data_IF_005080380151
#
_entry.id   IF_005080380151
#
_cell.length_a   1.000
_cell.length_b   1.000
_cell.length_c   1.000
_cell.angle_alpha   90.00
_cell.angle_beta   90.00
_cell.angle_gamma   90.00
#
_symmetry.space_group_name_H-M   'P 1'
#
loop_
_entity.id
_entity.type
_entity.pdbx_description
1 polymer ?
#
# COMPACT_ATOMS: atom_id res chain seq x y z
N UNK A 1 19.53 -3.04 15.59
CA UNK A 1 18.67 -1.62 15.38
C UNK A 1 18.31 -1.56 16.89
N UNK A 2 18.00 -0.33 18.24
CA UNK A 2 17.66 -0.05 19.13
C UNK A 2 16.66 -0.85 19.11
N UNK A 3 14.85 -1.33 18.37
CA UNK A 3 14.48 -1.84 18.59
C UNK A 3 14.82 -3.45 19.06
N UNK A 4 15.44 -4.21 17.96
CA UNK A 4 16.51 -5.03 17.93
C UNK A 4 17.04 -5.59 19.41
N UNK A 5 17.73 -4.37 19.77
CA UNK A 5 18.28 -4.83 21.28
C UNK A 5 17.05 -4.81 22.01
N UNK A 6 16.10 -3.52 22.44
CA UNK A 6 15.24 -3.87 23.26
C UNK A 6 13.84 -5.25 23.49
N UNK A 7 13.82 -5.75 22.12
CA UNK A 7 13.14 -7.44 21.78
C UNK A 7 13.73 -8.16 22.30
N UNK A 8 15.37 -8.07 22.34
CA UNK A 8 16.12 -9.31 22.69
C UNK A 8 16.63 -9.07 24.08
N UNK A 9 16.91 -7.98 24.79
CA UNK A 9 16.65 -7.77 26.18
C UNK A 9 15.35 -7.91 27.30
N UNK A 10 14.49 -7.60 26.87
CA UNK A 10 13.51 -7.90 27.29
C UNK A 10 12.38 -9.25 26.74
N UNK A 11 13.14 -10.09 26.32
CA UNK A 11 12.44 -11.57 25.92
C UNK A 11 11.14 -11.61 25.26
N UNK A 12 10.79 -10.48 24.87
CA UNK A 12 9.84 -10.83 23.71
C UNK A 12 10.09 -11.68 22.58
N UNK A 13 8.78 -12.22 22.58
CA UNK A 13 8.78 -13.76 21.67
C UNK A 13 8.85 -13.35 20.13
N UNK A 14 9.99 -14.52 19.40
CA UNK A 14 10.26 -13.44 18.08
C UNK A 14 9.12 -13.83 16.98
N UNK A 15 7.34 -14.02 17.42
CA UNK A 15 6.33 -13.91 17.10
C UNK A 15 5.85 -12.88 16.37
N UNK A 16 6.84 -11.32 16.27
CA UNK A 16 6.08 -9.80 15.50
C UNK A 16 5.69 -9.56 16.69
N UNK A 17 5.59 -8.38 17.06
CA UNK A 17 4.92 -7.19 17.67
C UNK A 17 3.68 -6.52 16.84
N UNK A 18 2.71 -7.68 16.50
CA UNK A 18 1.61 -7.47 15.44
C UNK A 18 0.39 -6.98 16.38
N UNK A 19 0.07 -6.95 17.75
CA UNK A 19 -0.95 -6.51 18.69
C UNK A 19 -0.47 -5.29 19.26
N UNK A 20 -1.63 -4.71 18.98
CA UNK A 20 -1.90 -3.14 19.58
C UNK A 20 -1.05 -3.21 21.33
N UNK A 21 -1.35 -3.66 22.19
CA UNK A 21 -0.86 -3.87 23.54
C UNK A 21 0.97 -4.08 23.59
N UNK A 22 1.06 -5.25 22.48
CA UNK A 22 2.57 -4.93 22.45
C UNK A 22 3.36 -3.93 21.82
N UNK A 23 2.78 -2.93 20.37
CA UNK A 23 3.08 -1.75 20.00
C UNK A 23 3.20 -0.66 21.19
N UNK A 24 2.17 -0.57 21.90
CA UNK A 24 2.05 0.29 22.95
C UNK A 24 3.50 -0.02 23.97
N UNK A 25 3.56 -0.75 24.08
CA UNK A 25 4.77 -1.31 25.56
C UNK A 25 6.08 -1.18 24.58
N UNK A 26 6.49 -1.42 23.78
CA UNK A 26 7.55 -1.14 22.99
C UNK A 26 7.85 0.51 22.67
N UNK A 27 6.75 0.71 22.82
CA UNK A 27 6.64 2.05 21.92
C UNK A 27 6.76 3.16 23.25
N UNK A 28 6.47 2.25 24.25
CA UNK A 28 6.56 3.40 25.75
C UNK A 28 8.39 3.51 26.28
N UNK A 29 8.56 1.44 25.91
CA UNK A 29 10.25 1.87 26.37
C UNK A 29 10.87 2.51 25.39
N UNK A 30 10.76 2.85 23.46
CA UNK A 30 11.65 3.74 22.39
C UNK A 30 11.33 5.29 23.12
N UNK A 31 10.09 4.95 23.98
CA UNK A 31 10.02 7.28 24.00
C UNK A 31 9.28 7.68 22.96
N UNK A 32 8.30 6.56 22.11
CA UNK A 32 7.69 6.67 20.83
C UNK A 32 6.34 7.67 21.16
N UNK A 33 5.80 8.30 20.36
CA UNK A 33 4.44 8.71 20.76
C UNK A 33 3.58 8.09 19.34
N UNK A 34 4.15 7.28 18.23
CA UNK A 34 3.33 6.94 17.59
C UNK A 34 3.99 5.59 16.76
N UNK A 35 3.06 4.31 16.93
CA UNK A 35 3.82 3.04 16.62
C UNK A 35 2.85 2.61 15.21
N UNK A 36 4.00 2.08 13.77
CA UNK A 36 3.17 1.66 13.41
C UNK A 36 3.44 0.10 13.07
N UNK A 37 2.60 -0.73 12.97
CA UNK A 37 2.32 -2.26 13.32
C UNK A 37 1.98 -2.67 12.28
N UNK A 38 2.02 -3.84 11.33
CA UNK A 38 1.53 -3.82 10.02
C UNK A 38 1.76 -5.93 9.81
N UNK A 39 1.37 -6.39 8.57
CA UNK A 39 1.23 -7.55 8.37
C UNK A 39 1.63 -7.28 6.70
N UNK A 40 2.55 -8.34 6.62
CA UNK A 40 2.84 -8.20 4.77
C UNK A 40 1.84 -10.03 4.45
N UNK A 41 1.52 -10.24 3.81
CA UNK A 41 0.86 -11.31 3.36
C UNK A 41 0.86 -12.03 1.99
N UNK A 42 0.96 -13.05 2.19
CA UNK A 42 1.36 -14.05 0.77
C UNK A 42 -0.22 -14.72 0.05
N UNK A 43 -1.05 -14.57 -0.33
CA UNK A 43 -2.04 -15.69 -0.66
C UNK A 43 -2.05 -15.52 -2.25
N UNK A 44 -2.02 -17.36 -2.91
CA UNK A 44 -1.93 -17.53 -4.00
C UNK A 44 -0.91 -16.51 -4.77
N UNK A 45 -1.51 -15.61 -5.71
CA UNK A 45 -0.84 -14.47 -6.63
C UNK A 45 -0.59 -13.33 -6.00
N UNK A 46 -1.42 -13.15 -4.79
CA UNK A 46 -2.14 -11.64 -4.34
C UNK A 46 -0.92 -11.46 -2.85
N UNK A 47 -0.41 -10.94 -3.46
CA UNK A 47 0.62 -9.85 -1.80
C UNK A 47 -0.15 -8.66 -1.26
N UNK A 48 -0.51 -8.46 0.05
CA UNK A 48 -0.98 -7.82 0.47
C UNK A 48 -0.33 -7.04 1.99
N UNK A 49 -0.41 -5.68 2.03
CA UNK A 49 -0.18 -5.05 2.99
C UNK A 49 -1.16 -4.69 4.05
N UNK A 50 -1.04 -5.23 5.21
CA UNK A 50 -2.25 -4.71 6.18
C UNK A 50 -1.55 -3.51 7.10
N UNK A 51 -1.46 -2.58 7.82
CA UNK A 51 -1.33 -1.80 8.96
C UNK A 51 -2.00 -0.46 9.01
N UNK A 52 -1.55 -0.58 10.71
CA UNK A 52 -2.15 0.87 11.61
C UNK A 52 -1.03 1.35 12.53
N UNK A 53 -1.53 2.81 12.34
CA UNK A 53 -0.96 3.74 13.23
C UNK A 53 -1.40 3.58 14.94
N UNK A 54 -0.92 3.34 15.47
CA UNK A 54 -1.03 3.19 17.05
C UNK A 54 -0.40 4.63 17.59
N UNK A 55 -1.21 5.31 18.59
CA UNK A 55 -0.96 6.12 19.37
C UNK A 55 -0.49 5.62 20.72
N UNK A 56 0.54 5.31 21.56
CA UNK A 56 1.34 5.07 22.46
C UNK A 56 0.73 5.49 23.75
N UNK A 57 0.25 7.32 23.56
CA UNK A 57 -0.91 7.16 24.87
C UNK A 57 -1.83 6.70 25.30
N UNK A 58 -2.60 6.51 23.86
CA UNK A 58 -3.97 6.00 24.10
C UNK A 58 -4.54 4.36 23.65
N UNK A 59 -3.67 4.10 23.02
CA UNK A 59 -3.53 2.60 22.92
C UNK A 59 -4.62 2.57 21.42
N UNK A 60 -5.21 3.66 21.26
CA UNK A 60 -6.17 3.31 20.02
C UNK A 60 -5.52 3.68 18.66
N UNK A 61 -6.06 2.77 17.24
CA UNK A 61 -5.71 3.45 16.07
C UNK A 61 -6.19 4.36 15.54
N UNK A 62 -4.97 5.34 14.77
CA UNK A 62 -5.11 6.89 14.63
C UNK A 62 -5.29 6.55 13.22
N UNK A 63 -5.08 5.75 12.58
CA UNK A 63 -4.82 5.58 11.05
C UNK A 63 -4.66 3.61 10.52
N UNK A 64 -5.15 3.62 9.71
CA UNK A 64 -5.16 2.47 8.69
C UNK A 64 -4.04 2.45 7.55
N UNK A 65 -3.73 1.73 6.93
CA UNK A 65 -3.19 1.50 5.45
C UNK A 65 -3.15 0.06 5.02
N UNK A 66 -3.75 -0.26 3.85
CA UNK A 66 -3.68 -1.36 3.27
C UNK A 66 -3.74 -1.09 1.26
N UNK A 67 -2.88 -2.08 1.19
CA UNK A 67 -2.41 -2.23 -0.39
C UNK A 67 -2.51 -3.65 -0.28
N UNK A 68 -2.50 -4.10 -2.23
CA UNK A 68 -2.56 -5.49 -2.85
C UNK A 68 -2.12 -5.41 -3.87
N UNK A 69 -1.77 -6.62 -4.80
CA UNK A 69 -1.25 -6.23 -5.66
C UNK A 69 -1.27 -7.86 -6.26
N UNK A 70 -0.81 -8.16 -7.21
CA UNK A 70 -0.92 -9.58 -8.21
C UNK A 70 0.35 -9.54 -8.72
N UNK A 71 1.54 -8.71 -8.65
CA UNK A 71 2.29 -8.12 -9.15
C UNK A 71 3.74 -8.76 -8.44
N UNK A 72 5.03 -8.49 -8.73
CA UNK A 72 6.02 -9.22 -8.01
C UNK A 72 6.05 -7.91 -6.21
N UNK A 73 7.09 -8.90 -5.24
CA UNK A 73 7.14 -8.61 -3.79
C UNK A 73 7.75 -7.17 -4.41
N UNK A 74 9.01 -6.77 -5.01
CA UNK A 74 9.35 -5.59 -5.64
C UNK A 74 8.55 -4.39 -5.79
N UNK A 75 7.29 -4.84 -6.05
CA UNK A 75 6.45 -3.48 -6.22
C UNK A 75 5.43 -3.17 -5.64
N UNK A 76 5.10 -4.54 -4.25
CA UNK A 76 4.84 -4.04 -3.52
C UNK A 76 5.91 -3.22 -1.90
N UNK A 77 6.64 -3.88 -2.33
CA UNK A 77 7.91 -3.02 -1.37
C UNK A 77 8.06 -1.67 -2.19
N UNK A 78 8.14 -1.28 -3.45
CA UNK A 78 8.57 0.10 -4.22
C UNK A 78 7.69 1.14 -3.58
N UNK A 79 5.69 0.55 -4.51
CA UNK A 79 4.41 1.24 -4.29
C UNK A 79 3.31 1.12 -3.03
N UNK A 80 4.16 -0.32 -2.82
CA UNK A 80 3.10 -0.56 -1.93
C UNK A 80 3.37 0.47 -0.63
N UNK A 81 4.84 -0.13 0.04
CA UNK A 81 4.62 0.66 1.06
C UNK A 81 4.43 2.21 1.00
N UNK A 82 4.85 2.78 0.04
CA UNK A 82 4.26 4.10 -0.23
C UNK A 82 3.18 4.44 0.27
N UNK A 83 2.04 3.87 -1.05
CA UNK A 83 1.01 4.37 -0.71
C UNK A 83 0.28 4.31 0.56
N UNK A 84 0.51 2.17 1.73
CA UNK A 84 0.32 2.57 3.10
C UNK A 84 1.46 3.85 4.12
N UNK A 85 2.33 4.25 3.77
CA UNK A 85 2.47 5.41 4.81
C UNK A 85 1.73 6.83 4.16
N UNK A 86 1.41 6.94 2.75
CA UNK A 86 0.10 7.86 2.78
C UNK A 86 -1.05 8.05 3.31
N UNK A 87 -1.50 6.56 2.98
CA UNK A 87 -2.92 6.15 4.01
C UNK A 87 -2.60 6.71 5.60
N UNK A 88 -1.92 6.09 6.29
CA UNK A 88 -1.59 6.05 7.45
C UNK A 88 -1.46 7.86 8.04
N UNK A 89 -0.77 8.24 7.58
CA UNK A 89 -0.59 9.83 7.30
C UNK A 89 -1.71 10.62 7.09
N UNK A 90 -2.82 10.37 6.34
CA UNK A 90 -4.26 10.89 5.99
C UNK A 90 -3.57 12.03 5.04
N UNK A 91 -2.49 11.44 4.15
CA UNK A 91 -2.32 12.52 3.04
C UNK A 91 -2.32 11.60 1.72
N UNK A 92 -2.48 12.54 1.01
CA UNK A 92 -3.06 12.75 -0.42
C UNK A 92 -1.50 11.65 -1.07
N UNK A 93 -1.72 10.39 -2.03
CA UNK A 93 -0.50 10.52 -2.70
C UNK A 93 -0.06 11.41 -3.70
N UNK A 94 1.20 11.59 -4.09
CA UNK A 94 1.36 12.08 -5.00
C UNK A 94 1.22 11.78 -6.28
N UNK A 95 0.87 13.06 -7.29
CA UNK A 95 0.31 12.69 -8.49
C UNK A 95 1.17 11.61 -9.34
N UNK A 96 2.32 11.52 -9.14
CA UNK A 96 3.03 10.01 -10.07
C UNK A 96 2.70 8.67 -9.40
N UNK A 97 1.57 8.81 -8.57
CA UNK A 97 1.12 7.37 -8.15
C UNK A 97 -0.64 7.28 -8.64
N UNK A 98 -1.41 8.58 -8.93
CA UNK A 98 -2.19 8.70 -9.84
C UNK A 98 -2.04 8.52 -11.21
N UNK A 99 -0.77 9.33 -12.17
CA UNK A 99 -0.07 8.81 -13.26
C UNK A 99 -0.27 7.09 -13.15
N UNK A 100 0.33 6.60 -12.56
CA UNK A 100 0.07 5.21 -13.19
C UNK A 100 -0.96 4.55 -12.92
N UNK A 101 -2.37 5.04 -12.24
CA UNK A 101 -3.43 4.47 -12.59
C UNK A 101 -4.20 4.58 -13.80
N UNK A 102 -3.78 5.99 -14.09
CA UNK A 102 -4.03 6.49 -15.84
C UNK A 102 -3.57 5.54 -16.28
N UNK A 103 -2.22 5.11 -16.24
CA UNK A 103 -1.48 4.53 -17.08
C UNK A 103 -2.24 3.03 -17.67
N UNK A 104 -2.52 2.81 -15.99
CA UNK A 104 -3.63 1.10 -16.45
C UNK A 104 -4.78 1.13 -16.85
N UNK A 105 -5.42 1.96 -16.71
CA UNK A 105 -6.96 2.26 -17.16
C UNK A 105 -6.63 2.85 -18.43
N UNK A 106 -5.96 3.53 -19.26
CA UNK A 106 -5.67 3.57 -20.73
C UNK A 106 -5.13 1.67 -21.10
N UNK A 107 -4.53 1.32 -20.55
CA UNK A 107 -3.68 -0.29 -20.92
C UNK A 107 -4.83 -1.05 -21.42
N UNK A 108 -6.11 -0.76 -19.73
CA UNK A 108 -7.42 -1.59 -20.01
C UNK A 108 -8.33 -1.29 -21.13
N UNK A 109 -8.50 0.13 -21.10
CA UNK A 109 -9.14 0.14 -22.38
C UNK A 109 -8.42 0.20 -23.87
N UNK A 110 -7.30 -0.17 -24.15
CA UNK A 110 -6.96 -0.26 -25.74
C UNK A 110 -7.85 -0.79 -26.33
N UNK A 111 -8.39 -1.44 -26.39
CA UNK A 111 -9.73 -2.27 -27.14
C UNK A 111 -10.67 -1.22 -27.86
N UNK A 112 -10.90 -0.59 -26.93
CA UNK A 112 -12.07 0.61 -26.86
C UNK A 112 -11.34 1.73 -28.12
N UNK A 113 -10.18 2.24 -27.89
CA UNK A 113 -9.50 3.02 -28.86
C UNK A 113 -9.02 2.64 -30.02
N UNK A 114 -8.96 1.19 -29.91
CA UNK A 114 -9.02 0.68 -31.53
C UNK A 114 -9.95 0.80 -32.30
N UNK A 115 -11.21 -0.17 -31.38
CA UNK A 115 -12.55 0.27 -32.43
C UNK A 115 -12.82 1.25 -32.75
N UNK A 116 -12.64 2.33 -32.29
CA UNK A 116 -13.80 3.96 -32.43
C UNK A 116 -12.39 4.24 -34.16
N UNK A 117 -11.41 4.32 -33.80
CA UNK A 117 -10.49 4.07 -34.66
C UNK A 117 -10.95 3.55 -36.14
N UNK A 118 -10.83 2.55 -36.15
CA UNK A 118 -11.31 1.45 -37.35
C UNK A 118 -12.72 2.04 -37.77
N UNK A 119 -13.66 2.33 -36.73
CA UNK A 119 -14.89 2.93 -37.58
C UNK A 119 -14.87 4.13 -38.08
N UNK A 120 -14.08 5.27 -37.50
CA UNK A 120 -13.25 6.59 -38.49
C UNK A 120 -13.17 5.96 -39.52
N UNK A 121 -12.36 4.82 -39.72
CA UNK A 121 -11.89 4.51 -41.77
C UNK A 121 -12.74 4.44 -41.90
N UNK A 122 -13.54 3.04 -41.44
CA UNK A 122 -14.66 3.04 -42.29
C UNK A 122 -15.80 3.89 -43.03
N UNK A 123 -16.13 4.55 -41.56
CA UNK A 123 -16.54 5.64 -41.76
C UNK A 123 -16.16 7.19 -43.00
N UNK A 124 -14.82 7.13 -43.34
CA UNK A 124 -14.53 7.44 -44.44
C UNK A 124 -14.51 7.35 -45.82
N UNK A 125 -14.60 5.47 -45.70
CA UNK A 125 -14.71 4.99 -47.12
C UNK A 125 -15.75 4.85 -47.52
N UNK A 126 -17.14 5.37 -46.73
CA UNK A 126 -18.41 5.14 -47.23
C UNK A 126 -19.14 6.32 -47.81
N UNK A 127 -18.29 7.76 -48.03
CA UNK A 127 -18.71 9.38 -48.31
C UNK A 127 -18.06 9.06 -49.96
N UNK A 128 -19.81 9.23 -50.22
CA UNK A 128 -19.28 9.23 -52.13
C UNK A 128 -18.56 10.50 -52.45
N UNK A 129 -17.58 10.46 -53.40
CA UNK A 129 -16.86 11.45 -53.42
C UNK A 129 -17.45 12.57 -54.23
#
# INVERSE_FOLDING_TARGET
SEMKRLLSEQKFQYSGCVDTKCAVELGKMLGAKYMVVGTISHIGKTFSIDSRLISVESGEAYGSGKYETNASIDKLIRYGMKSVAYQLCELDPPAISMMKNITDIISDNWFYFGSISMLLWLGWGLLPA
#
